data_IF_141270262310
#
_entry.id   IF_141270262310
#
_cell.length_a   1.000
_cell.length_b   1.000
_cell.length_c   1.000
_cell.angle_alpha   90.00
_cell.angle_beta   90.00
_cell.angle_gamma   90.00
#
_symmetry.space_group_name_H-M   'P 1'
#
loop_
_entity.id
_entity.type
_entity.pdbx_description
1 polymer ?
#
# COMPACT_ATOMS: atom_id res chain seq x y z
N UNK A 1 14.52 39.99 33.50
CA UNK A 1 14.94 38.89 32.20
C UNK A 1 14.57 37.79 31.80
N UNK A 2 14.87 37.12 33.09
CA UNK A 2 14.75 35.55 32.69
C UNK A 2 13.33 35.41 32.39
N UNK A 3 12.42 36.07 33.02
CA UNK A 3 10.90 35.57 32.78
C UNK A 3 10.03 35.96 31.62
N UNK A 4 11.13 37.02 30.23
CA UNK A 4 10.43 37.31 29.41
C UNK A 4 10.95 36.32 28.50
N UNK A 5 12.40 35.88 28.41
CA UNK A 5 13.07 34.90 28.02
C UNK A 5 12.34 33.46 28.08
N UNK A 6 11.63 33.58 29.15
CA UNK A 6 10.98 31.92 29.52
C UNK A 6 9.59 32.05 28.91
N UNK A 7 8.79 33.18 29.03
CA UNK A 7 7.30 33.61 27.97
C UNK A 7 7.47 33.02 26.67
N UNK A 8 8.72 34.01 26.06
CA UNK A 8 8.96 34.01 24.44
C UNK A 8 9.63 32.37 24.07
N UNK A 9 10.20 31.83 24.64
CA UNK A 9 10.63 30.42 24.30
C UNK A 9 9.29 29.40 24.75
N UNK A 10 8.36 29.88 25.75
CA UNK A 10 6.88 28.82 25.77
C UNK A 10 5.95 29.14 24.81
N UNK A 11 5.94 30.31 24.19
CA UNK A 11 4.94 30.71 23.59
C UNK A 11 5.86 30.47 21.62
N UNK A 12 6.87 30.01 21.51
CA UNK A 12 7.58 29.57 20.43
C UNK A 12 7.23 28.02 20.29
N UNK A 13 7.22 27.40 22.05
CA UNK A 13 7.12 25.83 21.72
C UNK A 13 5.06 25.66 21.79
N UNK A 14 4.33 26.77 22.54
CA UNK A 14 3.02 26.73 22.46
C UNK A 14 2.68 26.76 21.03
N UNK A 15 3.18 27.98 20.38
CA UNK A 15 2.96 27.71 18.89
C UNK A 15 3.38 26.58 17.88
N UNK A 16 4.63 26.26 18.11
CA UNK A 16 5.05 24.88 17.56
C UNK A 16 4.09 23.53 17.55
N UNK A 17 2.88 23.88 19.05
CA UNK A 17 2.33 22.96 19.39
C UNK A 17 1.22 22.85 19.09
N UNK A 18 0.44 23.89 19.01
CA UNK A 18 -1.06 23.84 18.26
C UNK A 18 -1.48 23.49 17.03
N UNK A 19 -1.84 22.38 16.81
CA UNK A 19 -2.52 22.05 15.91
C UNK A 19 -2.22 22.12 14.38
N UNK A 20 -1.16 21.06 14.10
CA UNK A 20 -0.46 21.78 12.55
C UNK A 20 -1.16 20.57 11.40
N UNK A 21 -2.83 20.35 11.80
CA UNK A 21 -3.16 19.44 10.87
C UNK A 21 -4.17 20.23 9.55
N UNK A 22 -3.92 19.73 8.43
CA UNK A 22 -5.25 20.12 7.35
C UNK A 22 -6.12 19.41 6.68
N UNK A 23 -7.21 19.90 6.91
CA UNK A 23 -8.32 18.91 6.15
C UNK A 23 -8.74 19.84 4.91
N UNK A 24 -8.62 18.76 3.82
CA UNK A 24 -8.80 19.16 2.97
C UNK A 24 -9.51 18.35 1.93
N UNK A 25 -11.27 18.75 1.36
CA UNK A 25 -12.21 18.02 0.49
C UNK A 25 -11.96 17.88 -1.08
N UNK A 26 -11.80 17.12 -1.09
CA UNK A 26 -11.48 16.82 -2.97
C UNK A 26 -12.93 16.69 -3.28
N UNK A 27 -13.10 17.53 -4.33
CA UNK A 27 -14.40 17.68 -5.05
C UNK A 27 -14.79 18.84 -4.34
N UNK A 28 -15.10 19.09 -3.16
CA UNK A 28 -16.11 20.11 -2.63
C UNK A 28 -15.36 21.78 -2.59
N UNK A 29 -13.77 21.32 -2.64
CA UNK A 29 -13.06 22.48 -2.24
C UNK A 29 -12.55 22.79 -3.86
N UNK A 30 -12.98 21.76 -4.81
CA UNK A 30 -12.67 22.29 -6.21
C UNK A 30 -11.31 21.82 -6.90
N UNK A 31 -10.86 20.68 -5.63
CA UNK A 31 -9.47 20.06 -6.07
C UNK A 31 -9.80 18.78 -6.81
N UNK A 32 -9.06 18.34 -7.09
CA UNK A 32 -9.52 17.00 -7.90
C UNK A 32 -8.35 15.89 -7.70
N UNK A 33 -8.48 14.80 -7.82
CA UNK A 33 -7.50 13.75 -7.29
C UNK A 33 -5.64 13.48 -7.72
N UNK A 34 -5.86 14.33 -9.28
CA UNK A 34 -4.47 14.98 -9.31
C UNK A 34 -4.15 15.66 -8.90
N UNK A 35 -4.25 16.25 -7.98
CA UNK A 35 -4.13 17.75 -7.33
C UNK A 35 -2.80 17.49 -5.90
N UNK A 36 -3.29 16.64 -5.44
CA UNK A 36 -3.21 15.27 -4.73
C UNK A 36 -1.36 15.71 -4.52
N UNK A 37 -0.34 15.51 -5.03
CA UNK A 37 1.20 15.87 -5.62
C UNK A 37 1.68 17.53 -4.86
N UNK A 38 0.61 18.09 -5.89
CA UNK A 38 0.89 20.10 -5.26
C UNK A 38 -0.14 20.33 -4.18
N UNK A 39 -0.68 19.62 -3.63
CA UNK A 39 -1.44 19.88 -2.52
C UNK A 39 -0.48 19.23 -0.90
N UNK A 40 0.27 18.40 -1.39
CA UNK A 40 1.20 18.04 -0.26
C UNK A 40 1.95 18.72 0.01
N UNK A 41 2.68 19.23 -1.57
CA UNK A 41 3.70 19.91 -1.49
C UNK A 41 3.65 21.08 -0.59
N UNK A 42 2.59 22.03 -0.95
CA UNK A 42 2.13 23.28 -0.46
C UNK A 42 1.50 23.36 0.91
N UNK A 43 1.11 22.06 1.27
CA UNK A 43 0.80 22.28 2.93
C UNK A 43 1.71 21.69 3.80
N UNK A 44 2.51 20.92 3.29
CA UNK A 44 3.62 20.00 4.09
C UNK A 44 4.69 21.57 4.69
N UNK A 45 4.84 22.81 4.18
CA UNK A 45 5.65 23.68 4.95
C UNK A 45 4.83 24.23 6.27
N UNK A 46 3.44 23.95 6.18
CA UNK A 46 2.80 24.83 7.52
C UNK A 46 2.21 23.65 8.18
N UNK A 47 1.53 22.11 7.82
CA UNK A 47 1.23 21.36 8.34
C UNK A 47 2.25 19.82 8.48
N UNK A 48 1.91 19.36 9.46
CA UNK A 48 2.72 18.12 9.81
C UNK A 48 1.94 17.07 9.40
N UNK A 49 0.37 16.94 9.42
CA UNK A 49 -0.79 16.11 9.22
C UNK A 49 -1.76 16.63 7.72
N UNK A 50 -1.50 15.85 7.05
CA UNK A 50 -2.77 16.34 6.19
C UNK A 50 -3.35 15.55 5.39
N UNK A 51 -4.70 15.64 5.90
CA UNK A 51 -5.92 14.86 5.49
C UNK A 51 -6.97 15.32 4.40
N UNK A 52 -6.93 14.53 3.20
CA UNK A 52 -7.90 14.76 2.07
C UNK A 52 -9.07 13.55 2.28
N UNK A 53 -9.96 14.02 2.21
CA UNK A 53 -11.16 13.48 2.21
C UNK A 53 -12.12 13.30 0.47
N UNK A 54 -12.17 12.33 0.29
CA UNK A 54 -12.44 11.92 -0.85
C UNK A 54 -14.08 11.77 -1.08
N UNK A 55 -14.65 13.15 -1.53
CA UNK A 55 -16.27 12.78 -1.39
C UNK A 55 -17.02 12.33 -2.76
N UNK A 56 -15.99 11.89 -3.64
CA UNK A 56 -16.60 11.41 -4.64
C UNK A 56 -17.46 9.85 -4.30
N UNK A 57 -18.41 9.88 -4.61
CA UNK A 57 -19.36 8.17 -4.74
C UNK A 57 -18.71 7.44 -5.68
N UNK A 58 -18.52 8.18 -6.66
CA UNK A 58 -17.23 7.40 -8.01
C UNK A 58 -16.44 8.34 -8.52
N UNK A 59 -15.23 8.04 -8.76
CA UNK A 59 -14.35 8.74 -9.64
C UNK A 59 -13.80 7.70 -10.47
N UNK A 60 -13.67 8.44 -11.79
CA UNK A 60 -13.28 7.87 -13.13
C UNK A 60 -11.89 8.30 -13.35
N UNK A 61 -10.53 8.00 -13.40
CA UNK A 61 -9.52 8.33 -13.90
C UNK A 61 -9.07 8.37 -15.08
N UNK A 62 -8.84 9.71 -15.64
CA UNK A 62 -8.60 9.99 -16.72
C UNK A 62 -7.05 10.85 -17.57
N UNK A 63 -6.45 10.48 -16.19
CA UNK A 63 -4.74 10.43 -16.19
C UNK A 63 -4.26 9.89 -17.72
N UNK A 64 -3.12 9.99 -17.51
CA UNK A 64 -2.34 9.67 -19.18
C UNK A 64 -1.43 9.15 -18.65
N UNK A 65 -0.68 9.11 -17.45
CA UNK A 65 0.14 8.54 -16.66
C UNK A 65 -0.24 8.40 -15.35
N UNK A 66 0.83 7.55 -13.97
CA UNK A 66 0.72 7.55 -12.83
C UNK A 66 1.31 8.47 -12.22
N UNK A 67 0.13 8.87 -10.98
CA UNK A 67 -0.10 9.88 -9.94
C UNK A 67 1.40 10.11 -8.81
N UNK A 68 2.43 10.63 -9.30
CA UNK A 68 3.46 10.77 -8.23
C UNK A 68 3.35 11.55 -6.90
N UNK A 69 3.27 10.25 -5.96
CA UNK A 69 3.01 11.21 -4.27
C UNK A 69 4.28 11.07 -3.28
N UNK A 70 4.89 12.89 -3.61
CA UNK A 70 6.31 12.88 -3.15
C UNK A 70 5.95 13.29 -1.39
N UNK A 71 6.28 12.80 -0.44
CA UNK A 71 6.10 12.68 0.88
C UNK A 71 7.17 13.98 1.47
N UNK A 72 7.01 14.58 1.70
CA UNK A 72 7.94 15.43 2.72
C UNK A 72 8.28 15.14 3.95
N UNK A 73 9.66 15.60 4.15
CA UNK A 73 10.00 14.77 5.66
C UNK A 73 8.82 15.92 7.12
N UNK A 74 8.41 14.26 7.81
CA UNK A 74 7.67 14.87 9.05
C UNK A 74 6.84 15.10 9.16
N UNK A 75 6.06 14.57 7.81
CA UNK A 75 4.82 15.19 6.96
C UNK A 75 3.66 14.05 7.26
N UNK A 76 2.42 13.45 7.40
CA UNK A 76 1.82 12.55 7.78
C UNK A 76 0.50 12.61 6.47
N UNK A 77 0.30 11.83 6.05
CA UNK A 77 -1.23 11.79 4.89
C UNK A 77 -1.97 10.90 4.79
N UNK A 78 -3.28 11.54 4.99
CA UNK A 78 -4.00 10.50 4.98
C UNK A 78 -4.92 11.06 3.80
N UNK A 79 -5.68 9.14 2.88
CA UNK A 79 -6.72 9.83 2.06
C UNK A 79 -7.65 8.96 2.43
N UNK A 80 -8.62 9.81 2.79
CA UNK A 80 -9.77 9.33 3.14
C UNK A 80 -11.39 9.45 2.50
N UNK A 81 -11.47 8.05 1.97
CA UNK A 81 -12.88 7.85 1.21
C UNK A 81 -14.33 7.92 2.41
N UNK A 82 -15.56 8.06 1.89
CA UNK A 82 -16.90 8.24 2.67
C UNK A 82 -16.90 6.92 3.54
N UNK A 83 -16.77 6.88 4.71
CA UNK A 83 -17.06 5.92 6.00
C UNK A 83 -18.57 5.81 5.75
N UNK A 84 -19.76 6.42 5.46
CA UNK A 84 -20.67 6.04 5.25
C UNK A 84 -21.47 4.81 4.64
N UNK A 85 -22.21 4.86 4.60
CA UNK A 85 -23.48 3.35 3.77
C UNK A 85 -22.93 3.51 2.39
N UNK A 86 -21.65 4.15 1.61
CA UNK A 86 -21.77 4.64 0.54
C UNK A 86 -20.20 4.80 0.44
N UNK A 87 -19.35 3.82 0.20
CA UNK A 87 -18.06 3.85 0.36
C UNK A 87 -16.99 4.60 -0.97
N UNK A 88 -16.10 5.61 -1.29
CA UNK A 88 -15.48 6.06 -2.45
C UNK A 88 -15.30 5.52 -3.08
N UNK A 89 -15.77 5.06 -4.84
CA UNK A 89 -14.90 4.60 -5.73
C UNK A 89 -14.12 5.07 -6.47
N UNK A 90 -12.97 4.44 -6.61
CA UNK A 90 -11.66 4.62 -7.51
C UNK A 90 -12.07 3.74 -8.63
N UNK A 91 -12.44 3.91 -9.97
CA UNK A 91 -13.21 2.92 -11.40
C UNK A 91 -11.84 3.38 -12.52
N UNK A 92 -11.13 2.66 -12.35
CA UNK A 92 -10.06 2.43 -13.60
C UNK A 92 -10.75 1.77 -15.02
N UNK A 93 -11.77 1.42 -15.11
CA UNK A 93 -12.69 1.02 -16.18
C UNK A 93 -12.27 2.18 -17.36
N UNK A 94 -11.68 2.93 -17.40
CA UNK A 94 -11.09 3.82 -18.34
C UNK A 94 -9.56 3.95 -18.48
N UNK A 95 -8.84 4.19 -17.58
CA UNK A 95 -7.61 4.32 -17.75
C UNK A 95 -6.86 3.62 -16.24
N UNK A 96 -6.05 2.66 -16.64
CA UNK A 96 -5.21 1.79 -15.42
C UNK A 96 -3.62 2.55 -15.22
N UNK A 97 -3.88 3.46 -14.56
CA UNK A 97 -2.54 3.86 -13.76
C UNK A 97 -2.70 4.31 -12.50
N UNK A 98 -1.40 3.52 -11.88
CA UNK A 98 -2.24 3.85 -10.61
C UNK A 98 -0.86 4.68 -9.89
N UNK A 99 -0.80 5.04 -8.32
CA UNK A 99 0.21 5.81 -7.74
C UNK A 99 1.13 5.68 -7.35
N UNK A 100 2.37 6.12 -7.20
CA UNK A 100 3.72 5.86 -7.58
C UNK A 100 3.98 6.68 -6.03
N UNK A 101 5.01 6.37 -5.24
CA UNK A 101 4.67 7.00 -3.52
C UNK A 101 6.39 6.96 -3.83
N UNK A 102 7.50 8.51 -3.42
CA UNK A 102 8.11 8.89 -3.49
C UNK A 102 8.77 9.30 -1.47
N UNK A 103 9.34 8.98 -0.80
CA UNK A 103 9.80 9.79 0.04
C UNK A 103 11.04 11.14 -0.01
N UNK A 104 10.65 12.22 0.67
CA UNK A 104 11.96 13.11 0.51
C UNK A 104 13.17 12.65 1.47
N UNK A 105 12.77 12.42 2.42
CA UNK A 105 13.44 12.01 3.72
C UNK A 105 12.69 11.01 4.37
N UNK A 106 13.21 9.79 5.01
CA UNK A 106 12.73 8.72 5.72
C UNK A 106 12.51 9.36 7.13
N UNK A 107 11.52 9.92 7.74
CA UNK A 107 11.52 10.31 9.09
C UNK A 107 10.68 9.49 10.02
N UNK A 108 10.18 8.55 9.65
CA UNK A 108 9.05 7.92 10.62
C UNK A 108 7.70 8.32 9.93
N UNK A 109 7.10 8.97 8.70
CA UNK A 109 5.74 9.36 8.01
C UNK A 109 5.10 8.14 8.04
N UNK A 110 3.65 8.48 8.44
CA UNK A 110 2.64 7.96 8.58
C UNK A 110 1.56 8.05 7.31
N UNK A 111 1.48 7.44 6.35
CA UNK A 111 0.44 7.40 5.40
C UNK A 111 -0.97 6.22 5.21
N UNK A 112 -1.91 7.04 5.28
CA UNK A 112 -3.14 5.96 5.83
C UNK A 112 -3.74 6.23 4.40
N UNK A 113 -4.76 5.19 3.83
CA UNK A 113 -5.33 4.84 3.21
C UNK A 113 -6.81 4.38 3.58
N UNK A 114 -7.75 4.97 3.22
CA UNK A 114 -9.10 4.33 4.18
C UNK A 114 -10.45 4.67 3.51
N UNK A 115 -11.30 3.80 3.50
CA UNK A 115 -13.11 3.05 3.10
C UNK A 115 -12.69 3.63 1.63
N UNK A 116 -11.68 3.31 1.07
CA UNK A 116 -11.81 3.41 -0.43
C UNK A 116 -11.85 1.99 -1.58
N UNK A 117 -12.82 2.01 -2.12
CA UNK A 117 -12.98 1.00 -3.51
C UNK A 117 -12.05 1.22 -4.42
N UNK A 118 -11.25 0.45 -4.85
CA UNK A 118 -10.46 0.31 -5.88
C UNK A 118 -11.22 -0.56 -6.72
N UNK A 119 -11.69 -0.46 -8.09
CA UNK A 119 -12.37 -1.53 -8.80
C UNK A 119 -11.62 -1.27 -10.43
N UNK A 120 -11.56 -2.49 -11.18
CA UNK A 120 -11.63 -2.61 -12.49
C UNK A 120 -10.36 -2.65 -13.03
N UNK A 121 -9.45 -2.20 -12.00
CA UNK A 121 -7.50 -1.83 -12.59
C UNK A 121 -7.57 -3.50 -13.74
N UNK A 122 -7.58 -3.21 -15.00
CA UNK A 122 -7.30 -4.21 -15.99
C UNK A 122 -6.99 -3.60 -16.84
N UNK A 123 -5.75 -3.96 -17.36
CA UNK A 123 -4.41 -3.54 -18.44
C UNK A 123 -4.56 -4.81 -19.06
N UNK A 124 -4.41 -4.38 -20.88
CA UNK A 124 -4.19 -5.59 -21.91
C UNK A 124 -3.48 -6.26 -21.75
N UNK A 125 -2.11 -5.22 -21.62
CA UNK A 125 -0.86 -5.60 -21.60
C UNK A 125 0.04 -5.93 -19.95
N UNK A 126 -1.24 -6.79 -19.08
CA UNK A 126 -0.73 -6.58 -17.75
C UNK A 126 0.88 -7.55 -17.81
N UNK A 127 1.40 -7.22 -16.43
CA UNK A 127 2.84 -7.52 -16.63
C UNK A 127 3.47 -6.96 -15.01
N UNK A 128 4.38 -7.76 -14.87
CA UNK A 128 5.21 -6.62 -13.33
C UNK A 128 5.58 -5.56 -13.59
N UNK A 129 5.36 -4.29 -14.43
CA UNK A 129 5.17 -3.14 -14.67
C UNK A 129 3.78 -2.40 -14.42
N UNK A 130 2.59 -3.55 -14.27
CA UNK A 130 1.42 -2.72 -14.07
C UNK A 130 1.03 -2.91 -12.32
N UNK A 131 0.93 -1.71 -11.93
CA UNK A 131 0.75 -1.74 -10.35
C UNK A 131 -0.50 -1.07 -9.85
N UNK A 132 -1.10 -0.75 -9.19
CA UNK A 132 -2.31 0.17 -8.48
C UNK A 132 -0.94 0.90 -7.79
N UNK A 133 -0.52 0.34 -6.67
CA UNK A 133 0.71 1.23 -6.33
C UNK A 133 2.38 0.34 -6.15
N UNK A 134 2.99 1.52 -6.34
CA UNK A 134 4.47 1.20 -5.84
C UNK A 134 5.30 2.16 -5.34
N UNK A 135 5.90 1.55 -4.64
CA UNK A 135 6.65 2.12 -3.50
C UNK A 135 8.48 1.53 -4.28
N UNK A 136 9.41 2.74 -3.85
CA UNK A 136 10.55 2.68 -4.21
C UNK A 136 11.22 2.83 -3.40
N UNK A 137 11.27 1.94 -2.14
CA UNK A 137 11.94 2.26 -0.85
C UNK A 137 13.44 1.60 -0.45
N UNK A 138 14.11 2.89 -0.27
CA UNK A 138 16.04 2.89 0.27
C UNK A 138 15.56 2.74 1.88
N UNK A 139 14.45 3.07 2.67
CA UNK A 139 14.81 2.61 3.84
C UNK A 139 13.62 2.36 4.48
N UNK A 140 13.08 1.65 5.83
CA UNK A 140 12.19 1.39 6.46
C UNK A 140 11.86 2.23 7.35
N UNK A 141 12.20 3.41 7.58
CA UNK A 141 11.72 4.40 8.43
C UNK A 141 10.33 5.44 7.99
N UNK A 142 9.55 4.52 7.96
CA UNK A 142 8.33 4.88 7.72
C UNK A 142 6.68 3.89 7.54
N UNK A 143 5.44 3.93 7.55
CA UNK A 143 4.65 3.11 8.08
C UNK A 143 2.77 3.61 7.20
N UNK A 144 2.67 2.63 6.30
CA UNK A 144 1.63 3.21 5.50
C UNK A 144 0.12 2.13 5.81
N UNK A 145 -0.62 2.64 5.89
CA UNK A 145 -2.40 1.60 6.64
C UNK A 145 -2.37 1.45 5.15
N UNK A 146 -3.82 0.56 5.01
CA UNK A 146 -4.84 0.70 4.52
C UNK A 146 -5.63 -0.03 5.08
N UNK A 147 -6.98 0.56 5.48
CA UNK A 147 -7.95 0.19 6.08
C UNK A 147 -9.19 0.14 5.64
N UNK A 148 -9.94 -1.02 6.20
CA UNK A 148 -11.38 -1.02 5.24
C UNK A 148 -11.55 -0.67 3.55
N UNK A 149 -10.41 -0.91 2.84
CA UNK A 149 -10.45 -0.70 0.92
C UNK A 149 -10.90 -1.79 1.14
N UNK A 150 -11.74 -1.89 -0.84
CA UNK A 150 -11.60 -3.10 -1.63
C UNK A 150 -11.07 -3.25 -3.04
N UNK A 151 -10.28 -4.33 -3.29
CA UNK A 151 -9.50 -3.89 -4.15
C UNK A 151 -10.34 -5.04 -5.44
N UNK A 152 -10.78 -4.60 -6.57
CA UNK A 152 -12.11 -5.87 -7.23
C UNK A 152 -12.12 -5.38 -8.38
N UNK A 153 -11.59 -6.83 -9.17
CA UNK A 153 -11.76 -7.17 -10.85
C UNK A 153 -10.18 -6.42 -11.05
N UNK A 154 -9.16 -6.84 -11.04
CA UNK A 154 -7.55 -6.41 -11.07
C UNK A 154 -7.09 -7.91 -12.18
N UNK A 155 -6.70 -7.26 -12.89
CA UNK A 155 -5.16 -8.40 -13.67
C UNK A 155 -3.76 -8.11 -13.45
N UNK A 156 -3.74 -7.49 -12.75
CA UNK A 156 -2.49 -6.39 -12.82
C UNK A 156 -2.48 -6.39 -10.71
N UNK A 157 -1.41 -6.28 -10.08
CA UNK A 157 -0.65 -5.85 -9.19
C UNK A 157 -1.21 -4.95 -8.30
N UNK A 158 -1.94 -5.41 -7.33
CA UNK A 158 -2.48 -4.47 -5.89
C UNK A 158 -0.93 -3.24 -5.56
N UNK A 159 0.38 -4.13 -4.96
CA UNK A 159 1.18 -3.62 -4.50
C UNK A 159 2.01 -3.84 -4.89
N UNK A 160 3.28 -3.13 -5.49
CA UNK A 160 4.71 -3.79 -6.01
C UNK A 160 5.74 -2.55 -4.83
N UNK A 161 6.73 -3.64 -3.57
CA UNK A 161 7.30 -3.06 -3.29
C UNK A 161 9.03 -3.12 -3.88
N UNK A 162 9.86 -1.99 -4.72
CA UNK A 162 11.41 -2.03 -5.02
C UNK A 162 12.15 -2.00 -3.68
N UNK A 163 13.09 -2.45 -3.37
CA UNK A 163 13.96 -2.06 -2.54
C UNK A 163 15.57 -2.08 -3.69
N UNK A 164 16.09 -0.68 -3.84
CA UNK A 164 17.60 -0.72 -4.40
C UNK A 164 18.64 -2.04 -4.19
N UNK A 165 19.62 -1.79 -4.58
CA UNK A 165 20.72 -3.11 -4.51
C UNK A 165 21.46 -2.65 -3.42
N UNK A 166 21.63 -1.72 -2.48
CA UNK A 166 22.92 -1.64 -2.06
C UNK A 166 22.31 -1.37 -0.29
N UNK A 167 20.82 -1.31 0.25
CA UNK A 167 21.00 -0.64 1.58
C UNK A 167 20.31 -1.88 2.38
N UNK A 168 21.30 -2.75 3.22
CA UNK A 168 21.08 -3.31 4.98
C UNK A 168 20.00 -2.45 5.30
N UNK A 169 19.13 -2.61 5.43
CA UNK A 169 17.68 -2.38 6.41
C UNK A 169 17.88 -3.45 7.68
N UNK A 170 18.80 -2.37 8.96
CA UNK A 170 18.85 -3.42 10.05
C UNK A 170 17.54 -3.56 11.33
N UNK A 171 16.84 -2.62 10.75
CA UNK A 171 15.73 -2.23 11.47
C UNK A 171 14.23 -2.93 10.82
N UNK A 172 13.74 -4.25 11.64
CA UNK A 172 12.83 -4.43 11.20
C UNK A 172 10.87 -3.55 11.90
N UNK A 173 10.58 -2.83 11.05
CA UNK A 173 9.29 -2.36 10.83
C UNK A 173 8.63 -2.84 10.17
N UNK A 174 6.90 -2.77 10.77
CA UNK A 174 5.85 -2.87 10.13
C UNK A 174 5.86 -1.51 9.02
N UNK A 175 6.05 -1.67 7.69
CA UNK A 175 6.24 -0.82 6.51
C UNK A 175 4.72 -0.54 6.11
N UNK A 176 4.11 -1.80 5.76
CA UNK A 176 2.64 -2.09 5.26
C UNK A 176 1.24 -2.78 6.30
N UNK A 177 0.51 -2.09 5.66
CA UNK A 177 -0.56 -3.01 7.16
C UNK A 177 -1.75 -2.48 5.92
N UNK A 178 -2.48 -3.85 5.74
CA UNK A 178 -3.61 -3.78 5.00
C UNK A 178 -4.63 -4.21 6.43
N UNK A 179 -5.53 -3.93 6.93
CA UNK A 179 -6.37 -4.18 7.81
C UNK A 179 -8.07 -3.87 7.20
N UNK A 180 -8.61 -5.27 7.59
CA UNK A 180 -10.28 -5.26 7.05
C UNK A 180 -9.92 -5.13 5.49
N UNK A 181 -9.84 -5.51 4.77
CA UNK A 181 -9.79 -5.31 3.26
C UNK A 181 -9.91 -6.69 2.82
N UNK A 182 -10.62 -6.59 1.58
CA UNK A 182 -11.09 -7.15 0.70
C UNK A 182 -10.24 -6.99 -0.64
N UNK A 183 -9.81 -8.35 -0.91
CA UNK A 183 -9.36 -8.70 -2.26
C UNK A 183 -9.87 -9.69 -3.33
N UNK A 184 -10.95 -9.17 -4.32
CA UNK A 184 -11.63 -9.76 -4.85
C UNK A 184 -11.42 -9.90 -6.46
N UNK A 185 -11.44 -11.01 -7.38
CA UNK A 185 -11.29 -11.20 -8.66
C UNK A 185 -10.18 -10.80 -8.99
N UNK A 186 -8.74 -10.77 -8.16
CA UNK A 186 -7.40 -10.92 -8.87
C UNK A 186 -7.30 -11.68 -9.53
N UNK A 187 -6.86 -11.90 -11.13
CA UNK A 187 -6.48 -12.96 -11.61
C UNK A 187 -5.45 -12.49 -12.69
N UNK A 188 -4.28 -12.47 -12.09
CA UNK A 188 -2.83 -12.28 -13.13
C UNK A 188 -1.69 -12.10 -12.62
N UNK A 189 -0.89 -10.99 -12.45
CA UNK A 189 0.48 -10.89 -12.14
C UNK A 189 0.38 -10.61 -10.79
N UNK A 190 -0.41 -11.19 -9.64
CA UNK A 190 -0.71 -11.67 -8.63
C UNK A 190 -1.03 -10.59 -7.53
N UNK A 191 -1.28 -10.45 -6.28
CA UNK A 191 -1.71 -9.32 -5.40
C UNK A 191 -0.57 -8.43 -4.85
N UNK A 192 0.31 -9.00 -4.40
CA UNK A 192 1.54 -8.26 -3.95
C UNK A 192 2.88 -8.63 -4.63
N UNK A 193 3.84 -7.86 -4.97
CA UNK A 193 5.10 -8.28 -4.77
C UNK A 193 6.06 -7.60 -4.18
N UNK A 194 6.85 -8.09 -3.44
CA UNK A 194 8.28 -7.59 -2.92
C UNK A 194 9.21 -8.10 -3.75
N UNK A 195 9.96 -6.95 -4.82
CA UNK A 195 10.96 -7.33 -5.54
C UNK A 195 12.22 -6.91 -4.84
N UNK A 196 13.35 -7.96 -5.23
CA UNK A 196 14.83 -7.74 -5.15
C UNK A 196 15.28 -7.08 -6.51
N UNK A 197 15.90 -6.30 -7.01
CA UNK A 197 16.57 -6.12 -7.88
C UNK A 197 17.79 -7.17 -8.20
N UNK A 198 17.53 -8.19 -7.63
CA UNK A 198 18.93 -9.84 -8.24
C UNK A 198 19.75 -10.07 -7.72
N UNK A 199 19.89 -9.57 -6.34
CA UNK A 199 20.57 -10.53 -4.76
C UNK A 199 19.77 -10.96 -3.53
N UNK A 200 20.98 -11.73 -2.76
CA UNK A 200 20.57 -12.00 -1.63
C UNK A 200 20.59 -10.74 -0.29
N UNK A 201 19.28 -9.77 -0.64
CA UNK A 201 19.65 -8.79 0.26
C UNK A 201 18.83 -8.55 1.40
N UNK A 202 19.24 -8.98 2.78
CA UNK A 202 18.57 -8.94 4.29
C UNK A 202 18.17 -7.29 3.76
N UNK A 203 16.59 -7.47 3.49
CA UNK A 203 15.73 -5.89 3.39
C UNK A 203 14.87 -6.56 5.24
N UNK A 204 14.69 -5.92 6.05
CA UNK A 204 13.46 -6.36 6.99
C UNK A 204 12.20 -5.61 6.84
N UNK A 205 11.89 -5.56 5.69
CA UNK A 205 10.30 -4.55 5.15
C UNK A 205 9.56 -5.89 5.96
N UNK A 206 8.69 -5.68 6.45
CA UNK A 206 7.49 -5.88 6.96
C UNK A 206 5.76 -5.71 5.64
N UNK A 207 5.31 -6.40 5.39
CA UNK A 207 4.14 -6.61 4.78
C UNK A 207 3.02 -7.19 6.19
N UNK A 208 1.91 -6.43 6.57
CA UNK A 208 1.39 -7.42 7.30
C UNK A 208 -0.26 -7.55 6.42
N UNK A 209 -0.67 -8.50 6.37
CA UNK A 209 -2.37 -8.40 6.06
C UNK A 209 -3.70 -8.61 7.17
N UNK A 210 -4.12 -8.30 7.63
CA UNK A 210 -5.33 -8.80 9.19
C UNK A 210 -6.42 -8.79 8.61
N UNK A 211 -7.47 -9.73 9.98
CA UNK A 211 -8.69 -9.19 9.01
C UNK A 211 -9.54 -9.21 7.87
N UNK A 212 -8.21 -9.25 6.71
CA UNK A 212 -8.96 -9.29 5.46
C UNK A 212 -9.02 -10.43 4.70
N UNK A 213 -9.99 -10.04 3.80
CA UNK A 213 -10.49 -11.55 2.59
C UNK A 213 -10.02 -11.61 1.53
N UNK A 214 -9.71 -12.78 0.70
CA UNK A 214 -9.57 -12.84 -0.42
C UNK A 214 -10.02 -14.23 -1.02
N UNK A 215 -11.29 -13.35 -2.19
CA UNK A 215 -12.06 -14.17 -3.55
C UNK A 215 -11.69 -14.32 -4.22
N UNK A 216 -11.73 -15.46 -4.73
CA UNK A 216 -10.79 -15.82 -6.65
C UNK A 216 -9.97 -15.20 -6.75
N UNK A 217 -9.20 -14.86 -6.22
CA UNK A 217 -7.75 -14.20 -6.38
C UNK A 217 -6.90 -15.49 -6.88
N UNK A 218 -5.73 -15.09 -7.72
CA UNK A 218 -4.21 -15.76 -8.38
C UNK A 218 -3.23 -14.87 -8.13
N UNK A 219 -2.41 -16.12 -7.61
CA UNK A 219 -1.00 -15.75 -7.39
C UNK A 219 -0.79 -14.85 -6.12
N UNK A 220 -1.31 -15.16 -5.16
CA UNK A 220 -1.46 -13.77 -4.37
C UNK A 220 -0.22 -13.09 -3.73
N UNK A 221 0.82 -13.70 -3.53
CA UNK A 221 2.29 -13.13 -2.90
C UNK A 221 3.40 -13.60 -3.62
N UNK A 222 4.25 -12.88 -4.43
CA UNK A 222 5.43 -12.82 -4.95
C UNK A 222 6.54 -12.10 -3.74
N UNK A 223 7.42 -13.33 -3.34
CA UNK A 223 8.54 -12.36 -2.51
C UNK A 223 10.07 -12.57 -2.93
N UNK A 224 10.82 -11.77 -2.86
CA UNK A 224 12.23 -11.98 -3.11
C UNK A 224 12.87 -11.53 -1.92
N UNK A 225 12.66 -10.62 -0.67
CA UNK A 225 12.88 -10.84 0.32
C UNK A 225 11.88 -10.50 1.40
N UNK A 226 12.28 -10.09 2.90
CA UNK A 226 11.51 -9.71 3.58
C UNK A 226 10.39 -10.39 4.37
N UNK A 227 9.73 -10.02 5.18
CA UNK A 227 8.63 -10.36 6.13
C UNK A 227 7.35 -10.41 5.44
N UNK A 228 6.48 -11.65 5.25
CA UNK A 228 5.11 -11.36 4.96
C UNK A 228 4.53 -11.87 5.74
N UNK A 229 3.18 -11.04 6.37
CA UNK A 229 2.44 -12.33 7.65
C UNK A 229 0.86 -11.69 7.50
N UNK A 230 0.23 -12.74 7.34
CA UNK A 230 -0.87 -12.98 6.95
C UNK A 230 -1.65 -13.28 8.08
N UNK A 231 -2.43 -12.63 9.09
CA UNK A 231 -3.11 -13.10 10.27
C UNK A 231 -5.04 -12.23 10.48
N UNK A 232 -5.47 -13.30 10.71
CA UNK A 232 -6.84 -13.58 10.82
C UNK A 232 -7.58 -13.37 9.27
N UNK A 233 -7.00 -14.31 7.88
CA UNK A 233 -7.45 -14.21 6.94
C UNK A 233 -8.05 -15.47 6.23
N UNK A 234 -9.41 -14.57 5.77
CA UNK A 234 -9.86 -15.62 4.48
C UNK A 234 -9.64 -15.71 3.46
N UNK A 235 -9.44 -17.19 2.83
CA UNK A 235 -8.63 -17.07 1.15
C UNK A 235 -10.23 -18.12 0.78
N UNK A 236 -10.66 -17.69 0.01
CA UNK A 236 -11.83 -18.38 -1.11
C UNK A 236 -11.45 -18.68 -2.63
N UNK A 237 -11.29 -19.91 -2.84
CA UNK A 237 -11.25 -19.89 -4.31
C UNK A 237 -9.59 -19.56 -4.91
N UNK A 238 -8.76 -19.86 -4.51
CA UNK A 238 -7.44 -19.51 -4.65
C UNK A 238 -7.15 -20.32 -5.77
N UNK A 239 -6.05 -19.71 -6.87
CA UNK A 239 -5.90 -20.35 -7.93
C UNK A 239 -4.14 -19.78 -8.44
N UNK A 240 -4.35 -20.05 -9.70
CA UNK A 240 -2.55 -19.63 -10.32
C UNK A 240 -3.13 -19.53 -11.93
N UNK A 241 -2.49 -18.19 -12.18
CA UNK A 241 -2.82 -17.87 -13.47
C UNK A 241 -1.26 -17.64 -14.27
N UNK A 242 -0.16 -17.53 -13.72
CA UNK A 242 0.55 -17.62 -14.21
C UNK A 242 1.45 -18.36 -14.13
N UNK A 243 1.02 -19.38 -13.66
CA UNK A 243 1.45 -21.39 -13.55
C UNK A 243 2.78 -21.34 -12.43
N UNK A 244 3.12 -20.73 -11.90
CA UNK A 244 4.17 -20.67 -10.75
C UNK A 244 3.63 -20.83 -9.50
N UNK A 245 3.17 -20.41 -8.75
CA UNK A 245 2.33 -20.82 -7.40
C UNK A 245 1.01 -20.56 -6.82
N UNK A 246 -0.07 -21.42 -6.81
CA UNK A 246 -0.97 -20.60 -6.54
C UNK A 246 -1.19 -19.50 -4.96
N UNK A 247 -0.51 -19.50 -4.79
CA UNK A 247 -0.71 -18.83 -3.16
C UNK A 247 0.28 -17.91 -3.24
N UNK A 248 1.60 -18.66 -2.96
CA UNK A 248 2.94 -18.13 -2.25
C UNK A 248 4.17 -17.92 -3.02
N UNK A 249 4.82 -17.18 -4.26
CA UNK A 249 6.52 -17.89 -4.53
C UNK A 249 7.20 -16.74 -3.61
N UNK A 250 8.40 -17.41 -2.91
CA UNK A 250 8.97 -17.16 -2.72
C UNK A 250 10.82 -18.04 -2.59
N UNK A 251 11.60 -16.10 -2.71
CA UNK A 251 12.87 -16.55 -2.91
C UNK A 251 13.60 -15.85 -1.98
N UNK A 252 15.20 -16.29 -2.11
CA UNK A 252 15.97 -15.73 -1.40
C UNK A 252 15.96 -15.55 0.27
N UNK A 253 16.10 -14.19 0.90
CA UNK A 253 15.85 -14.15 2.05
C UNK A 253 14.26 -13.37 2.27
N UNK A 254 13.49 -14.21 2.56
CA UNK A 254 12.16 -14.36 2.81
C UNK A 254 11.32 -14.95 3.67
N UNK A 255 10.67 -14.53 4.51
CA UNK A 255 9.85 -15.17 5.74
C UNK A 255 8.22 -15.06 5.37
N UNK A 256 7.35 -16.19 5.63
CA UNK A 256 6.17 -15.74 5.29
C UNK A 256 5.33 -16.26 6.92
N UNK A 257 4.55 -15.89 7.05
CA UNK A 257 4.05 -16.19 8.40
C UNK A 257 2.51 -16.11 8.17
N UNK A 258 1.30 -17.07 8.32
CA UNK A 258 0.24 -17.17 8.19
C UNK A 258 -0.54 -17.80 9.99
N UNK A 259 -1.31 -17.07 10.23
CA UNK A 259 -1.72 -17.15 11.24
C UNK A 259 -3.11 -16.93 11.40
N UNK A 260 -3.91 -17.85 12.54
CA UNK A 260 -5.37 -17.32 12.30
C UNK A 260 -6.25 -17.59 11.09
N UNK A 261 -5.57 -17.73 9.69
CA UNK A 261 -6.23 -17.69 8.83
C UNK A 261 -6.50 -19.17 8.22
N UNK A 262 -8.07 -18.86 7.51
CA UNK A 262 -8.80 -19.82 7.02
C UNK A 262 -8.95 -19.86 5.51
N UNK A 263 -8.60 -21.28 4.90
CA UNK A 263 -8.64 -21.90 3.47
C UNK A 263 -9.67 -22.19 3.23
N UNK A 264 -10.46 -21.88 2.46
CA UNK A 264 -11.83 -22.50 1.54
C UNK A 264 -11.74 -22.79 -0.43
N UNK A 265 -12.69 -23.98 -0.01
CA UNK A 265 -12.96 -23.97 -1.94
C UNK A 265 -11.36 -23.80 -3.02
N UNK A 266 -10.58 -24.33 -2.30
CA UNK A 266 -8.82 -24.43 -2.92
C UNK A 266 -8.96 -24.69 -4.29
N UNK A 267 -9.38 -24.31 -6.03
CA UNK A 267 -9.48 -24.67 -6.73
C UNK A 267 -8.35 -25.11 -7.63
N UNK A 268 -7.05 -26.02 -7.42
CA UNK A 268 -6.01 -25.90 -8.12
C UNK A 268 -6.18 -26.40 -9.30
N UNK A 269 -6.79 -25.54 -10.20
CA UNK A 269 -7.01 -26.20 -11.67
C UNK A 269 -6.36 -27.07 -12.35
N UNK A 270 -4.99 -26.64 -12.20
CA UNK A 270 -3.42 -28.09 -12.50
C UNK A 270 -2.92 -28.34 -11.51
N UNK A 271 -3.30 -29.51 -11.46
CA UNK A 271 -2.44 -30.26 -10.42
C UNK A 271 -1.04 -30.48 -10.20
N UNK A 272 -0.19 -29.70 -11.52
CA UNK A 272 1.16 -29.73 -11.57
C UNK A 272 1.81 -28.51 -10.71
N UNK A 273 0.73 -27.78 -10.44
CA UNK A 273 1.21 -25.85 -9.67
C UNK A 273 1.48 -26.26 -8.37
N UNK A 274 2.09 -25.98 -7.52
CA UNK A 274 2.36 -26.46 -6.31
C UNK A 274 1.58 -25.26 -5.88
N UNK A 275 0.94 -25.14 -4.24
CA UNK A 275 0.14 -24.32 -3.54
C UNK A 275 0.93 -22.91 -2.90
N UNK A 276 2.83 -23.51 -2.63
CA UNK A 276 3.55 -22.69 -2.20
C UNK A 276 5.01 -23.42 -2.92
N UNK A 277 5.55 -22.19 -3.03
CA UNK A 277 7.41 -22.49 -3.56
C UNK A 277 8.10 -21.64 -3.01
N UNK A 278 9.35 -21.96 -2.23
CA UNK A 278 10.21 -21.67 -1.75
C UNK A 278 11.32 -22.01 -1.75
N UNK A 279 12.85 -21.27 -2.03
CA UNK A 279 13.87 -21.78 -1.93
C UNK A 279 14.93 -20.70 -1.31
N UNK A 280 15.13 -21.65 -0.16
CA UNK A 280 15.79 -21.10 1.28
C UNK A 280 15.73 -20.52 2.05
N UNK A 281 14.21 -20.24 2.25
CA UNK A 281 13.12 -19.59 2.95
C UNK A 281 12.82 -20.49 3.94
N UNK A 282 12.41 -19.28 5.35
CA UNK A 282 11.67 -19.63 6.68
C UNK A 282 9.96 -19.66 6.20
N UNK A 283 9.42 -20.17 6.50
CA UNK A 283 7.79 -20.27 6.60
C UNK A 283 7.29 -20.94 7.92
N UNK A 284 6.64 -19.95 8.33
CA UNK A 284 6.10 -20.23 10.11
C UNK A 284 4.14 -20.29 10.37
#
# INVERSE_FOLDING_TARGET
MNCLIFLSTLFLLIWKCSCLSIDLHISDDKYNIKDLPELISTFAYTYNEINFYIDYTSYTFDLLDKIPINIPADTNVSIIGNGSNQRSVFDYSVKQKGFTFYFAKYTGQHIIIKNIDFINFVHERASDDVFLFFFDSVNTNYNIEYINCSFENFNSMVLKVDVPYNELINNLHDNFHFNSCIFRNINGYGVFYMNNKGFEINSNSIIKVSNSEFINCSDILRMDYGYFIFDNCIFTNISSSIGIASFVYMRYNSTLTIQNSKFYDINIVDKIIPFIIAWGNELK
#
